data_IF_958166103004
#
_entry.id   IF_958166103004
#
_cell.length_a   1.000
_cell.length_b   1.000
_cell.length_c   1.000
_cell.angle_alpha   90.00
_cell.angle_beta   90.00
_cell.angle_gamma   90.00
#
_symmetry.space_group_name_H-M   'P 1'
#
loop_
_entity.id
_entity.type
_entity.pdbx_description
1 polymer ?
#
# COMPACT_ATOMS: atom_id res chain seq x y z
N UNK A 1 -11.75 8.50 13.30
CA UNK A 1 -13.44 7.45 12.73
C UNK A 1 -13.77 7.17 11.83
N UNK A 2 -14.08 8.35 11.27
CA UNK A 2 -14.81 8.41 9.37
C UNK A 2 -13.59 7.96 8.85
N UNK A 3 -12.62 8.05 8.57
CA UNK A 3 -10.99 7.18 7.84
C UNK A 3 -11.31 5.58 8.31
N UNK A 4 -11.86 5.07 9.67
CA UNK A 4 -11.81 3.86 9.74
C UNK A 4 -13.34 3.04 9.46
N UNK A 5 -14.14 3.68 9.22
CA UNK A 5 -15.49 3.12 9.00
C UNK A 5 -15.70 3.62 7.19
N UNK A 6 -15.05 4.16 6.72
CA UNK A 6 -14.42 4.23 5.02
C UNK A 6 -13.42 3.27 4.59
N UNK A 7 -12.77 2.67 5.50
CA UNK A 7 -11.86 1.90 5.19
C UNK A 7 -12.89 0.10 5.20
N UNK A 8 -13.91 0.02 6.28
CA UNK A 8 -13.93 -1.07 6.28
C UNK A 8 -15.20 -1.18 5.21
N UNK A 9 -15.97 -0.08 4.95
CA UNK A 9 -17.16 0.24 4.11
C UNK A 9 -16.44 -0.31 2.51
N UNK A 10 -15.36 -0.03 2.06
CA UNK A 10 -14.25 -0.24 0.87
C UNK A 10 -13.48 -1.57 1.03
N UNK A 11 -13.40 -2.33 2.25
CA UNK A 11 -12.77 -3.50 2.52
C UNK A 11 -14.30 -4.74 2.31
N UNK A 12 -15.75 -4.28 2.69
CA UNK A 12 -16.42 -4.95 2.36
C UNK A 12 -17.34 -5.08 1.24
N UNK A 13 -17.04 -3.93 0.19
CA UNK A 13 -17.26 -3.81 -0.97
C UNK A 13 -16.42 -4.62 -1.88
N UNK A 14 -14.95 -4.31 -1.65
CA UNK A 14 -14.29 -5.65 -2.17
C UNK A 14 -14.31 -6.53 -2.08
N UNK A 15 -14.76 -7.13 -0.90
CA UNK A 15 -15.46 -8.53 -0.71
C UNK A 15 -16.54 -8.90 -1.75
N UNK A 16 -17.73 -8.16 -1.45
CA UNK A 16 -18.70 -8.25 -2.35
C UNK A 16 -18.61 -8.85 -3.67
N UNK A 17 -17.86 -7.40 -4.50
CA UNK A 17 -17.26 -6.98 -5.57
C UNK A 17 -16.63 -8.59 -6.37
N UNK A 18 -15.53 -9.08 -5.17
CA UNK A 18 -14.89 -10.11 -5.33
C UNK A 18 -16.05 -11.21 -5.86
N UNK A 19 -16.74 -11.51 -4.58
CA UNK A 19 -17.72 -12.85 -4.75
C UNK A 19 -18.95 -12.75 -6.07
N UNK A 20 -19.25 -11.67 -6.48
CA UNK A 20 -20.03 -11.50 -8.04
C UNK A 20 -19.24 -11.67 -9.02
N UNK A 21 -18.22 -10.82 -9.15
CA UNK A 21 -17.16 -10.75 -10.20
C UNK A 21 -16.04 -11.93 -10.20
N UNK A 22 -16.03 -12.55 -9.49
CA UNK A 22 -15.22 -13.49 -9.63
C UNK A 22 -13.35 -13.08 -9.56
N UNK A 23 -13.36 -11.61 -9.30
CA UNK A 23 -12.25 -11.10 -9.85
C UNK A 23 -11.18 -11.25 -8.75
N UNK A 24 -9.46 -11.20 -9.22
CA UNK A 24 -8.66 -11.77 -8.20
C UNK A 24 -8.36 -10.61 -7.09
N UNK A 25 -7.88 -10.83 -6.29
CA UNK A 25 -8.02 -9.71 -4.77
C UNK A 25 -6.60 -9.02 -5.32
N UNK A 26 -5.67 -9.09 -5.34
CA UNK A 26 -4.70 -8.25 -6.32
C UNK A 26 -5.17 -7.63 -7.18
N UNK A 27 -6.33 -7.54 -7.94
CA UNK A 27 -7.08 -6.88 -9.15
C UNK A 27 -7.85 -5.71 -8.04
N UNK A 28 -8.50 -6.38 -7.04
CA UNK A 28 -8.97 -5.72 -6.07
C UNK A 28 -8.47 -4.93 -5.16
N UNK A 29 -7.40 -4.85 -4.90
CA UNK A 29 -6.35 -4.25 -3.83
C UNK A 29 -5.65 -2.94 -5.09
N UNK A 30 -5.69 -3.14 -6.05
CA UNK A 30 -5.53 -1.94 -7.23
C UNK A 30 -7.12 -1.21 -7.09
N UNK A 31 -7.78 -1.36 -7.24
CA UNK A 31 -9.21 -0.28 -7.09
C UNK A 31 -9.15 -0.01 -5.79
N UNK A 32 -9.25 -0.42 -4.78
CA UNK A 32 -9.26 -0.41 -3.31
C UNK A 32 -8.05 0.66 -2.57
N UNK A 33 -7.32 0.67 -2.88
CA UNK A 33 -6.11 1.03 -3.24
C UNK A 33 -6.54 2.35 -3.88
N UNK A 34 -6.33 3.00 -4.84
CA UNK A 34 -6.88 4.09 -6.14
C UNK A 34 -8.10 4.94 -5.39
N UNK A 35 -9.11 3.94 -5.04
CA UNK A 35 -10.46 4.79 -4.38
C UNK A 35 -10.05 5.32 -2.85
N UNK A 36 -9.16 4.69 -2.06
CA UNK A 36 -8.27 4.90 -0.70
C UNK A 36 -7.36 5.89 -0.94
N UNK A 37 -6.66 5.93 -1.89
CA UNK A 37 -5.87 7.33 -2.49
C UNK A 37 -6.58 8.58 -2.22
N UNK A 38 -7.60 8.19 -3.45
CA UNK A 38 -8.46 9.69 -3.53
C UNK A 38 -8.91 10.16 -2.44
N UNK A 39 -10.28 9.28 -1.54
CA UNK A 39 -10.67 9.90 -0.53
C UNK A 39 -9.11 10.92 0.39
N UNK A 40 -8.31 10.05 0.40
CA UNK A 40 -7.27 10.58 1.67
C UNK A 40 -6.07 11.72 1.08
N UNK A 41 -6.63 11.98 -0.62
CA UNK A 41 -5.69 13.38 -0.96
C UNK A 41 -6.92 14.33 -1.04
N UNK A 42 -8.28 13.91 -1.05
CA UNK A 42 -9.40 14.82 -1.09
C UNK A 42 -10.02 15.37 -0.38
N UNK A 43 -10.15 14.10 0.73
CA UNK A 43 -10.76 14.80 2.08
C UNK A 43 -9.94 14.41 3.28
N UNK A 44 -8.96 13.48 3.46
CA UNK A 44 -7.93 12.88 4.56
C UNK A 44 -6.84 13.96 4.89
N UNK A 45 -6.51 14.54 5.83
CA UNK A 45 -5.16 14.58 6.10
C UNK A 45 -3.52 14.40 6.18
N UNK A 46 -4.23 12.82 6.17
CA UNK A 46 -2.83 11.99 6.86
C UNK A 46 -2.49 11.61 5.52
N UNK A 47 -2.75 11.90 3.88
CA UNK A 47 -2.58 11.50 2.84
C UNK A 47 -0.44 10.52 2.46
N UNK A 48 0.18 12.25 3.60
CA UNK A 48 1.34 11.53 3.38
C UNK A 48 2.24 10.33 3.96
N UNK A 49 1.11 9.82 5.46
CA UNK A 49 1.79 9.16 6.29
C UNK A 49 1.10 7.79 5.72
N UNK A 50 0.13 7.82 4.85
CA UNK A 50 -0.67 6.86 4.28
C UNK A 50 0.36 6.35 3.33
N UNK A 51 0.74 7.40 2.15
CA UNK A 51 1.47 6.94 1.25
C UNK A 51 2.91 6.33 1.82
N UNK A 52 3.43 6.64 2.79
CA UNK A 52 4.69 6.50 3.38
C UNK A 52 4.42 4.48 3.88
N UNK A 53 3.02 4.80 4.79
CA UNK A 53 2.69 3.44 5.16
C UNK A 53 2.65 2.44 3.45
N UNK A 54 2.02 2.53 2.61
CA UNK A 54 1.99 2.21 1.81
C UNK A 54 3.60 1.42 1.18
N UNK A 55 4.02 2.41 0.89
CA UNK A 55 5.39 2.34 0.72
C UNK A 55 5.74 1.20 1.12
N UNK A 56 5.88 1.34 2.62
CA UNK A 56 6.86 0.39 3.99
C UNK A 56 5.79 -1.13 3.13
N UNK A 57 5.32 -1.41 3.37
CA UNK A 57 4.21 -2.35 3.35
C UNK A 57 4.93 -2.80 2.22
N UNK A 58 4.69 -2.25 0.99
CA UNK A 58 5.43 -2.55 -0.59
C UNK A 58 6.86 -3.31 -0.06
N UNK A 59 8.05 -2.62 0.47
CA UNK A 59 8.87 -3.04 0.92
C UNK A 59 8.97 -4.50 1.55
N UNK A 60 8.11 -4.46 2.79
CA UNK A 60 7.73 -6.01 3.30
C UNK A 60 7.23 -6.90 2.40
N UNK A 61 6.60 -6.61 1.50
CA UNK A 61 5.69 -7.77 0.52
C UNK A 61 6.83 -7.91 -0.64
N UNK A 62 7.92 -7.00 -1.17
CA UNK A 62 8.92 -7.36 -1.58
C UNK A 62 9.83 -8.59 -0.89
N UNK A 63 10.17 -8.25 0.47
CA UNK A 63 10.99 -9.15 1.09
C UNK A 63 11.11 -10.33 1.34
N UNK A 64 8.92 -10.84 1.25
CA UNK A 64 8.84 -11.65 1.51
C UNK A 64 8.44 -12.54 0.34
N UNK A 65 8.50 -11.41 -0.82
CA UNK A 65 8.21 -12.08 -2.28
C UNK A 65 6.82 -12.43 -2.88
N UNK A 66 5.64 -11.75 -1.77
CA UNK A 66 4.87 -11.92 -2.19
C UNK A 66 4.05 -10.82 -3.26
N UNK A 67 4.46 -11.19 -4.72
CA UNK A 67 4.45 -10.36 -5.36
C UNK A 67 2.98 -9.58 -5.74
N UNK A 68 1.92 -11.13 -5.35
CA UNK A 68 0.50 -10.00 -5.97
C UNK A 68 -0.03 -8.59 -5.16
N UNK A 69 0.73 -9.17 -3.89
CA UNK A 69 0.54 -7.88 -2.56
C UNK A 69 1.35 -6.81 -3.23
N UNK A 70 2.80 -6.91 -3.38
CA UNK A 70 3.36 -5.70 -3.98
C UNK A 70 2.41 -5.00 -5.36
N UNK A 71 2.14 -5.70 -5.90
CA UNK A 71 1.01 -5.15 -7.11
C UNK A 71 -0.30 -4.14 -6.77
N UNK A 72 -0.74 -4.94 -5.79
CA UNK A 72 -1.77 -4.27 -5.05
C UNK A 72 -1.69 -3.36 -4.10
N UNK A 73 -0.16 -2.90 -3.87
CA UNK A 73 0.41 -1.82 -2.79
C UNK A 73 0.89 -0.66 -3.95
N UNK A 74 1.22 -1.17 -5.00
CA UNK A 74 2.24 -0.40 -6.04
C UNK A 74 1.19 0.90 -5.81
N UNK A 75 1.94 2.77 -5.99
CA UNK A 75 1.16 3.70 -5.92
C UNK A 75 0.65 3.96 -7.75
N UNK A 76 -0.45 3.07 -7.91
CA UNK A 76 -1.33 3.25 -9.16
C UNK A 76 -1.64 4.69 -9.50
N UNK A 77 -2.49 4.97 -8.61
CA UNK A 77 -2.68 6.94 -9.25
C UNK A 77 -1.48 7.15 -8.67
N UNK A 78 -0.61 7.68 -8.22
CA UNK A 78 0.37 8.30 -8.41
C UNK A 78 1.49 8.56 -9.48
N UNK A 79 1.71 7.22 -10.00
CA UNK A 79 2.36 7.02 -11.33
C UNK A 79 1.48 7.27 -12.75
N UNK A 80 0.07 6.80 -12.36
CA UNK A 80 -0.59 7.68 -13.37
C UNK A 80 -0.47 8.92 -13.19
N UNK A 81 -0.51 10.17 -12.12
CA UNK A 81 -0.90 11.12 -12.28
C UNK A 81 0.81 11.93 -12.07
N UNK A 82 2.00 10.91 -11.98
CA UNK A 82 3.05 11.67 -11.90
C UNK A 82 3.69 11.62 -13.72
N UNK A 83 2.22 10.23 -14.53
CA UNK A 83 3.38 10.03 -15.61
C UNK A 83 4.43 9.35 -15.85
N UNK A 84 4.25 8.40 -14.73
CA UNK A 84 5.46 7.29 -14.34
C UNK A 84 6.80 8.13 -14.02
N UNK A 85 7.01 9.90 -13.42
CA UNK A 85 7.81 10.50 -13.10
C UNK A 85 8.16 9.81 -11.79
N UNK A 86 9.29 8.86 -11.48
CA UNK A 86 9.50 8.31 -10.49
C UNK A 86 10.40 9.64 -9.56
N UNK A 87 10.37 10.26 -9.55
CA UNK A 87 10.91 11.75 -9.26
C UNK A 87 9.89 11.97 -8.05
N UNK A 88 8.87 12.20 -8.51
CA UNK A 88 7.37 12.29 -8.05
C UNK A 88 6.91 11.46 -6.78
N UNK A 89 7.61 10.44 -6.68
CA UNK A 89 7.41 9.09 -6.06
C UNK A 89 7.56 9.17 -4.40
N UNK A 90 8.52 10.22 -4.48
CA UNK A 90 8.97 10.42 -2.84
C UNK A 90 8.59 10.43 -1.67
N UNK A 91 7.21 10.71 -1.90
CA UNK A 91 5.99 10.58 -0.99
C UNK A 91 5.99 9.05 -0.68
N UNK A 92 5.97 8.18 -1.25
CA UNK A 92 5.65 6.78 -1.34
C UNK A 92 7.30 6.25 -0.64
N UNK A 93 8.25 6.67 -1.02
CA UNK A 93 9.44 6.30 0.02
C UNK A 93 9.46 6.44 1.36
N UNK A 94 9.55 5.47 2.43
CA UNK A 94 8.92 5.54 3.45
C UNK A 94 9.92 6.76 3.73
N UNK A 95 10.04 6.95 5.40
CA UNK A 95 10.51 8.04 6.13
C UNK A 95 11.80 7.64 6.56
N UNK A 96 13.21 7.90 5.70
CA UNK A 96 14.65 6.93 5.93
C UNK A 96 14.94 7.61 7.50
N UNK A 97 14.42 8.84 7.57
CA UNK A 97 15.03 9.26 8.86
C UNK A 97 14.26 9.61 10.21
N UNK A 98 12.78 8.00 10.26
CA UNK A 98 12.38 8.08 10.93
C UNK A 98 12.53 6.62 11.69
N UNK A 99 12.72 6.78 12.99
CA UNK A 99 13.07 5.29 13.26
C UNK A 99 12.59 4.28 13.51
N UNK A 100 11.08 4.15 13.16
CA UNK A 100 10.11 2.95 12.71
C UNK A 100 10.83 2.41 11.30
N UNK A 101 11.94 2.95 10.55
CA UNK A 101 11.85 2.70 9.54
C UNK A 101 13.59 2.06 9.98
N UNK A 102 13.91 2.34 10.23
CA UNK A 102 15.35 1.17 10.96
C UNK A 102 14.86 0.11 11.62
N UNK A 103 13.70 0.46 12.29
CA UNK A 103 13.07 -0.99 13.26
C UNK A 103 12.54 -2.09 11.82
N UNK A 104 12.12 -1.53 11.03
CA UNK A 104 11.43 -2.31 9.75
C UNK A 104 12.89 -2.80 8.51
N UNK A 105 13.82 -2.02 8.60
CA UNK A 105 14.95 -2.67 8.12
C UNK A 105 15.91 -3.80 8.92
N UNK A 106 15.78 -3.19 10.37
CA UNK A 106 16.14 -4.69 10.91
C UNK A 106 15.86 -5.93 10.91
N UNK A 107 14.18 -5.69 10.64
CA UNK A 107 13.51 -7.34 10.85
C UNK A 107 13.07 -7.38 9.15
N UNK A 108 13.31 -6.76 8.11
CA UNK A 108 14.03 -7.05 6.89
C UNK A 108 15.30 -8.08 6.73
N UNK A 109 16.36 -7.79 7.19
CA UNK A 109 17.43 -8.28 7.43
C UNK A 109 17.41 -9.40 8.24
N UNK A 110 16.62 -9.25 9.29
CA UNK A 110 16.31 -10.49 9.93
C UNK A 110 15.57 -11.56 9.15
N UNK A 111 14.73 -11.26 9.06
CA UNK A 111 13.60 -11.56 8.09
C UNK A 111 13.98 -12.26 6.83
N UNK A 112 14.77 -11.62 6.43
CA UNK A 112 15.67 -12.27 4.86
C UNK A 112 16.38 -13.51 4.81
N UNK A 113 16.99 -13.48 6.05
CA UNK A 113 18.21 -14.14 6.45
C UNK A 113 17.73 -15.80 7.27
N UNK A 114 16.23 -15.70 7.62
CA UNK A 114 15.64 -16.98 8.37
C UNK A 114 14.89 -17.73 7.03
N UNK A 115 15.73 -18.24 6.73
CA UNK A 115 15.07 -19.22 5.88
C UNK A 115 13.84 -19.92 6.15
N UNK A 116 12.62 -20.49 5.27
CA UNK A 116 11.70 -21.35 5.85
C UNK A 116 12.39 -22.40 6.25
N UNK A 117 12.09 -22.95 7.31
CA UNK A 117 12.50 -24.87 7.64
C UNK A 117 11.02 -25.65 7.00
#
# INVERSE_FOLDING_TARGET
>A
MLDVLVWIGLAGLGGVLRHRLRWNWAVMGIWLNLIWFIYQNEMGSGWLMYLRGVGLAALLAVGYRQYGLVWALLPWPLLLYARFDFYQLWPYTPAWGDGFMLGTLVYLVAGLFKRPA
#
